data_IF_060920506393
#
_entry.id   IF_060920506393
#
_cell.length_a   1.000
_cell.length_b   1.000
_cell.length_c   1.000
_cell.angle_alpha   90.00
_cell.angle_beta   90.00
_cell.angle_gamma   90.00
#
_symmetry.space_group_name_H-M   'P 1'
#
loop_
_entity.id
_entity.type
_entity.pdbx_description
1 polymer ?
#
# COMPACT_ATOMS: atom_id res chain seq x y z
N UNK A 1 4.76 -39.71 10.70
CA UNK A 1 5.72 -39.84 9.42
C UNK A 1 5.01 -38.93 8.48
N UNK A 2 5.60 -37.95 7.69
CA UNK A 2 5.06 -37.36 6.46
C UNK A 2 5.32 -37.91 5.54
N UNK A 3 4.63 -38.52 4.48
CA UNK A 3 4.61 -38.69 3.75
C UNK A 3 5.31 -37.77 2.66
N UNK A 4 6.77 -37.94 1.98
CA UNK A 4 7.31 -37.11 0.75
C UNK A 4 7.08 -37.92 -0.49
N UNK A 5 6.64 -37.11 -1.74
CA UNK A 5 7.14 -37.49 -2.88
C UNK A 5 8.00 -36.36 -3.73
N UNK A 6 8.49 -37.13 -4.68
CA UNK A 6 9.92 -36.53 -5.43
C UNK A 6 8.81 -35.70 -6.75
N UNK A 7 9.20 -34.87 -7.48
CA UNK A 7 8.20 -34.48 -8.30
C UNK A 7 7.63 -35.49 -9.15
N UNK A 8 8.81 -36.39 -9.85
CA UNK A 8 8.03 -37.68 -10.94
C UNK A 8 7.04 -38.53 -10.17
N UNK A 9 7.05 -38.29 -8.65
CA UNK A 9 5.69 -39.00 -7.89
C UNK A 9 4.73 -38.41 -7.78
N UNK A 10 5.08 -36.72 -7.41
CA UNK A 10 3.59 -35.97 -7.86
C UNK A 10 3.14 -35.83 -8.39
N UNK A 11 3.85 -35.93 -10.24
CA UNK A 11 3.26 -35.93 -11.29
C UNK A 11 2.43 -37.19 -11.79
N UNK A 12 2.75 -38.61 -10.90
CA UNK A 12 1.96 -39.41 -11.05
C UNK A 12 0.92 -39.52 -10.72
N UNK A 13 0.95 -39.37 -8.99
CA UNK A 13 -0.20 -39.00 -8.09
C UNK A 13 -1.53 -37.66 -8.46
N UNK A 14 -0.66 -36.96 -9.17
CA UNK A 14 -1.78 -35.71 -9.43
C UNK A 14 -2.08 -35.73 -11.18
N UNK A 15 -1.66 -36.41 -11.53
CA UNK A 15 -1.92 -36.95 -13.26
C UNK A 15 -1.44 -35.55 -13.70
N UNK A 16 -0.75 -34.70 -13.29
CA UNK A 16 -0.33 -33.21 -13.44
C UNK A 16 1.27 -33.55 -14.62
N UNK A 17 1.75 -32.87 -15.83
CA UNK A 17 2.92 -33.49 -16.09
C UNK A 17 4.04 -32.45 -15.01
N UNK A 18 5.59 -33.30 -14.74
CA UNK A 18 6.33 -32.64 -14.61
C UNK A 18 6.48 -31.38 -14.30
N UNK A 19 6.76 -31.19 -15.86
CA UNK A 19 6.79 -29.50 -16.36
C UNK A 19 6.07 -28.23 -15.92
N UNK A 20 4.82 -29.02 -15.64
CA UNK A 20 3.63 -27.94 -15.20
C UNK A 20 4.28 -27.81 -14.04
N UNK A 21 4.26 -28.86 -12.86
CA UNK A 21 4.25 -28.51 -11.55
C UNK A 21 5.62 -27.99 -11.15
N UNK A 22 6.81 -28.29 -11.93
CA UNK A 22 8.15 -27.08 -12.00
C UNK A 22 7.82 -25.56 -12.31
N UNK A 23 7.24 -25.31 -13.30
CA UNK A 23 6.92 -23.94 -13.50
C UNK A 23 5.76 -23.65 -12.82
N UNK A 24 4.38 -24.14 -11.72
CA UNK A 24 4.20 -23.46 -10.86
C UNK A 24 4.58 -22.92 -9.38
N UNK A 25 5.71 -23.71 -9.45
CA UNK A 25 6.32 -23.56 -8.51
C UNK A 25 7.14 -22.66 -8.46
N UNK A 26 7.85 -22.37 -9.92
CA UNK A 26 8.48 -21.12 -10.06
C UNK A 26 8.08 -19.75 -10.07
N UNK A 27 6.68 -19.98 -10.79
CA UNK A 27 5.58 -19.01 -11.39
C UNK A 27 5.10 -18.17 -9.93
N UNK A 28 5.04 -19.13 -8.84
CA UNK A 28 3.91 -18.52 -7.53
C UNK A 28 4.61 -19.13 -6.50
N UNK A 29 5.38 -17.68 -6.01
CA UNK A 29 6.13 -18.09 -5.08
C UNK A 29 5.79 -18.15 -3.57
N UNK A 30 4.50 -17.06 -3.79
CA UNK A 30 3.38 -16.94 -2.57
C UNK A 30 2.27 -18.62 -2.28
N UNK A 31 2.57 -19.17 -3.43
CA UNK A 31 1.18 -20.51 -3.30
C UNK A 31 1.88 -21.53 -2.56
N UNK A 32 3.23 -21.65 -3.05
CA UNK A 32 3.61 -23.07 -2.43
C UNK A 32 4.85 -22.58 -1.50
N UNK A 33 4.32 -22.86 -0.18
CA UNK A 33 5.47 -22.18 1.43
C UNK A 33 6.29 -23.65 1.10
N UNK A 34 7.33 -23.37 1.04
CA UNK A 34 8.55 -23.95 1.81
C UNK A 34 8.06 -24.96 3.31
N UNK A 35 8.79 -25.90 3.89
CA UNK A 35 8.47 -26.42 5.02
C UNK A 35 6.80 -27.11 5.24
N UNK A 36 6.01 -26.74 4.59
CA UNK A 36 4.86 -26.98 4.35
C UNK A 36 3.90 -27.45 3.43
N UNK A 37 4.65 -27.18 2.22
CA UNK A 37 4.01 -27.89 0.69
C UNK A 37 5.13 -28.58 0.11
N UNK A 38 6.44 -28.17 0.36
CA UNK A 38 7.57 -28.46 -0.38
C UNK A 38 8.34 -28.36 0.50
N UNK A 39 9.41 -29.47 0.60
CA UNK A 39 10.81 -29.65 1.35
C UNK A 39 11.95 -29.75 0.57
N UNK A 40 12.86 -29.39 1.20
CA UNK A 40 14.05 -29.59 0.49
C UNK A 40 15.07 -30.97 0.77
N UNK A 41 15.12 -32.10 0.16
CA UNK A 41 16.12 -32.70 1.02
C UNK A 41 17.71 -32.29 0.99
N UNK A 42 18.61 -33.20 1.64
CA UNK A 42 19.63 -32.75 1.97
C UNK A 42 20.76 -32.18 0.54
N UNK A 43 20.01 -32.73 0.00
CA UNK A 43 20.88 -33.04 -1.84
C UNK A 43 20.35 -31.57 -2.30
N UNK A 44 19.32 -30.74 -1.68
CA UNK A 44 18.71 -30.02 -2.65
C UNK A 44 17.96 -30.10 -3.69
N UNK A 45 17.31 -31.80 -3.49
CA UNK A 45 16.11 -31.86 -4.22
C UNK A 45 14.55 -31.19 -3.81
N UNK A 46 13.60 -30.67 -4.47
CA UNK A 46 12.45 -30.96 -3.79
C UNK A 46 11.81 -31.75 -3.79
N UNK A 47 10.80 -32.28 -2.97
CA UNK A 47 10.07 -33.21 -2.34
C UNK A 47 8.63 -32.45 -1.65
N UNK A 48 7.79 -33.06 -2.47
CA UNK A 48 6.04 -32.31 -2.11
C UNK A 48 5.99 -33.13 -0.78
N UNK A 49 5.33 -32.79 -0.07
CA UNK A 49 4.64 -33.24 1.13
C UNK A 49 3.03 -33.55 0.61
N UNK A 50 2.31 -34.12 1.35
CA UNK A 50 0.62 -34.47 1.10
C UNK A 50 0.39 -33.23 1.06
N UNK A 51 0.29 -32.83 2.00
CA UNK A 51 -0.11 -31.12 1.84
C UNK A 51 0.25 -30.55 0.47
N UNK A 52 1.20 -30.67 0.12
CA UNK A 52 1.42 -30.16 -1.22
C UNK A 52 0.82 -30.60 -2.57
N UNK A 53 0.57 -31.88 -2.26
CA UNK A 53 -0.19 -32.69 -3.75
C UNK A 53 -1.61 -32.56 -3.27
N UNK A 54 -2.32 -32.23 -2.06
CA UNK A 54 -3.90 -32.20 -2.21
C UNK A 54 -3.87 -30.37 -2.86
N UNK A 55 -2.79 -29.59 -2.56
CA UNK A 55 -2.60 -28.26 -3.08
C UNK A 55 -2.66 -28.66 -4.33
N UNK A 56 -1.88 -29.29 -5.42
CA UNK A 56 -1.67 -29.82 -6.70
C UNK A 56 -3.04 -29.97 -7.11
N UNK A 57 -3.95 -30.84 -6.69
CA UNK A 57 -4.74 -31.53 -7.14
C UNK A 57 -6.48 -30.22 -6.78
N UNK A 58 -6.42 -29.58 -5.75
CA UNK A 58 -7.27 -28.52 -5.72
C UNK A 58 -6.99 -27.49 -7.26
N UNK A 59 -5.83 -27.23 -7.57
CA UNK A 59 -5.01 -26.03 -8.45
C UNK A 59 -5.86 -26.51 -10.09
N UNK A 60 -5.71 -28.50 -9.95
CA UNK A 60 -6.39 -29.46 -11.10
C UNK A 60 -8.07 -29.15 -11.86
N UNK A 61 -8.41 -29.13 -10.35
CA UNK A 61 -9.64 -29.02 -10.25
C UNK A 61 -10.38 -27.56 -10.71
N UNK A 62 -9.75 -26.82 -9.97
CA UNK A 62 -10.02 -25.38 -10.18
C UNK A 62 -10.07 -25.35 -12.31
N UNK A 63 -8.52 -26.00 -12.52
CA UNK A 63 -8.10 -25.66 -14.10
C UNK A 63 -9.28 -26.13 -15.20
N UNK A 64 -9.77 -27.67 -14.72
CA UNK A 64 -11.18 -28.06 -15.53
C UNK A 64 -12.38 -27.94 -15.11
N UNK A 65 -13.12 -26.83 -14.06
CA UNK A 65 -13.82 -26.60 -14.07
C UNK A 65 -14.05 -25.15 -14.89
N UNK A 66 -13.41 -24.10 -15.87
CA UNK A 66 -12.91 -23.42 -16.50
C UNK A 66 -12.51 -23.46 -17.96
N UNK A 67 -12.23 -24.56 -18.28
CA UNK A 67 -11.11 -24.57 -19.88
C UNK A 67 -12.54 -24.71 -20.97
N UNK A 68 -13.53 -23.88 -20.74
CA UNK A 68 -14.20 -24.09 -22.14
C UNK A 68 -14.85 -22.43 -22.96
N UNK A 69 -13.71 -21.81 -22.06
CA UNK A 69 -13.93 -19.98 -23.19
C UNK A 69 -13.26 -19.02 -21.54
N UNK A 70 -11.59 -19.06 -22.02
CA UNK A 70 -11.55 -17.69 -22.05
C UNK A 70 -9.53 -17.64 -21.59
N UNK A 71 -8.69 -17.42 -23.19
CA UNK A 71 -7.65 -16.80 -23.12
C UNK A 71 -8.11 -15.46 -22.90
N UNK A 72 -8.55 -15.03 -21.98
CA UNK A 72 -8.70 -13.61 -21.67
C UNK A 72 -8.83 -13.69 -20.51
N UNK A 73 -8.09 -12.64 -19.52
CA UNK A 73 -8.16 -11.88 -18.76
C UNK A 73 -8.57 -12.88 -17.01
N UNK A 74 -7.27 -12.93 -16.26
CA UNK A 74 -7.85 -13.71 -14.74
C UNK A 74 -6.51 -12.99 -14.25
N UNK A 75 -5.62 -11.79 -14.19
CA UNK A 75 -5.23 -11.28 -13.38
C UNK A 75 -5.81 -9.89 -12.59
N UNK A 76 -7.21 -9.83 -12.80
CA UNK A 76 -7.68 -9.08 -11.80
C UNK A 76 -8.83 -8.58 -10.87
N UNK A 77 -9.56 -10.03 -10.50
CA UNK A 77 -10.65 -9.90 -9.56
C UNK A 77 -10.55 -10.22 -7.93
N UNK A 78 -9.19 -11.10 -7.46
CA UNK A 78 -8.71 -11.32 -6.61
C UNK A 78 -8.34 -10.22 -5.37
N UNK A 79 -7.87 -8.93 -6.07
CA UNK A 79 -7.59 -7.92 -4.60
C UNK A 79 -8.69 -7.04 -4.31
N UNK A 80 -9.51 -7.18 -5.20
CA UNK A 80 -10.85 -5.72 -5.19
C UNK A 80 -11.48 -6.94 -3.78
N UNK A 81 -11.78 -7.76 -2.93
CA UNK A 81 -12.04 -7.97 -1.97
C UNK A 81 -12.17 -7.45 -0.89
N UNK A 82 -10.30 -7.70 -0.57
CA UNK A 82 -9.88 -7.35 0.57
C UNK A 82 -9.96 -5.93 0.33
N UNK A 83 -10.14 -4.99 -0.54
CA UNK A 83 -10.15 -3.59 -0.90
C UNK A 83 -11.34 -2.78 -0.69
N UNK A 84 -12.27 -3.80 -1.06
CA UNK A 84 -14.10 -3.46 -0.85
C UNK A 84 -14.32 -3.44 0.84
N UNK A 85 -13.74 -4.46 1.69
CA UNK A 85 -14.04 -4.80 2.89
C UNK A 85 -13.28 -4.08 3.43
N UNK A 86 -12.18 -3.47 3.19
CA UNK A 86 -11.27 -1.88 3.90
C UNK A 86 -11.92 -0.64 3.63
N UNK A 87 -12.74 -0.69 2.31
CA UNK A 87 -12.70 1.00 2.13
C UNK A 87 -14.03 0.61 3.31
N UNK A 88 -15.16 0.36 3.47
CA UNK A 88 -16.17 0.70 4.76
C UNK A 88 -15.44 1.32 5.80
N UNK A 89 -14.02 0.58 6.67
CA UNK A 89 -13.31 1.27 7.57
C UNK A 89 -13.18 1.96 7.25
N UNK A 90 -12.52 2.10 6.58
CA UNK A 90 -11.69 3.58 5.89
C UNK A 90 -12.64 5.10 5.53
N UNK A 91 -13.74 4.54 5.05
CA UNK A 91 -14.62 5.38 4.65
C UNK A 91 -15.14 5.82 6.34
N UNK A 92 -15.40 4.76 7.04
CA UNK A 92 -16.06 4.97 8.33
C UNK A 92 -14.98 5.51 9.70
N UNK A 93 -13.18 5.64 9.24
CA UNK A 93 -12.25 6.00 10.05
C UNK A 93 -12.22 7.80 8.88
N UNK A 94 -12.14 7.77 8.01
CA UNK A 94 -12.42 9.41 7.50
C UNK A 94 -13.59 10.13 8.05
N UNK A 95 -14.53 9.41 7.87
CA UNK A 95 -15.45 10.33 8.84
C UNK A 95 -15.38 10.85 10.27
N UNK A 96 -14.74 10.03 10.94
CA UNK A 96 -14.31 10.57 12.29
C UNK A 96 -13.45 11.06 12.53
N UNK A 97 -12.24 10.97 11.67
CA UNK A 97 -11.16 11.97 11.75
C UNK A 97 -12.24 13.25 10.85
N UNK A 98 -12.97 13.82 10.56
CA UNK A 98 -13.57 14.89 10.01
C UNK A 98 -14.08 15.53 11.45
N UNK A 99 -15.00 14.44 11.94
CA UNK A 99 -15.90 14.81 13.25
C UNK A 99 -15.03 15.76 14.21
N UNK A 100 -13.63 15.02 14.24
CA UNK A 100 -12.38 15.67 15.30
C UNK A 100 -11.82 16.60 14.49
N UNK A 101 -11.69 17.14 13.26
CA UNK A 101 -11.09 17.50 12.48
C UNK A 101 -10.70 19.47 13.38
N UNK A 102 -12.33 19.73 13.48
CA UNK A 102 -11.97 21.19 14.38
C UNK A 102 -11.49 20.99 15.86
N UNK A 103 -11.70 20.30 16.86
CA UNK A 103 -11.08 19.98 17.60
C UNK A 103 -9.22 20.19 18.01
N UNK A 104 -9.26 19.51 16.32
CA UNK A 104 -7.33 18.93 16.51
C UNK A 104 -6.84 20.32 16.07
N UNK A 105 -7.60 21.19 14.88
CA UNK A 105 -7.23 22.19 14.56
C UNK A 105 -6.84 23.55 15.83
N UNK A 106 -7.98 23.43 16.67
CA UNK A 106 -7.94 24.29 17.60
C UNK A 106 -6.74 24.48 18.98
N UNK A 107 -6.44 22.19 19.05
CA UNK A 107 -5.60 22.02 19.36
C UNK A 107 -3.84 22.51 19.11
N UNK A 108 -3.94 22.61 17.54
CA UNK A 108 -2.33 22.98 17.00
C UNK A 108 -2.58 24.22 17.20
N UNK A 109 -3.44 25.09 17.22
CA UNK A 109 -3.60 26.59 17.08
C UNK A 109 -2.68 26.91 18.47
N UNK A 110 -3.17 26.29 19.73
CA UNK A 110 -3.19 26.53 20.91
C UNK A 110 -1.20 26.59 20.61
N UNK A 111 -0.81 25.23 20.44
CA UNK A 111 0.45 24.79 20.47
C UNK A 111 0.99 25.40 19.69
N UNK A 112 0.32 26.28 18.87
CA UNK A 112 1.28 27.37 17.89
C UNK A 112 1.42 28.72 18.34
N UNK A 113 0.70 28.92 19.33
CA UNK A 113 0.79 29.51 19.83
C UNK A 113 1.54 29.65 21.64
N UNK A 114 1.74 28.55 22.36
CA UNK A 114 2.39 28.25 23.53
C UNK A 114 4.08 27.87 22.90
N UNK A 115 3.70 26.99 22.00
CA UNK A 115 5.09 26.95 21.40
C UNK A 115 5.09 27.00 19.96
N UNK A 116 5.81 27.79 18.99
CA UNK A 116 5.69 27.95 17.83
C UNK A 116 7.39 27.42 17.16
N UNK A 117 6.92 26.34 16.45
CA UNK A 117 8.21 26.32 15.56
C UNK A 117 8.86 27.83 14.75
N UNK A 118 10.36 27.68 14.39
CA UNK A 118 10.83 28.49 13.47
C UNK A 118 10.25 28.94 12.46
N UNK A 119 10.02 28.49 11.49
CA UNK A 119 8.79 28.55 10.28
C UNK A 119 7.63 29.03 10.87
N UNK A 120 6.61 28.34 12.00
CA UNK A 120 5.47 29.11 12.61
C UNK A 120 6.03 30.60 12.93
N UNK A 121 6.96 30.85 13.59
CA UNK A 121 7.22 32.35 14.31
C UNK A 121 7.37 33.19 13.05
N UNK A 122 7.67 32.60 11.79
CA UNK A 122 8.17 33.34 10.47
C UNK A 122 6.84 33.89 10.08
N UNK A 123 6.21 32.96 9.77
CA UNK A 123 4.55 33.57 9.39
C UNK A 123 4.07 34.57 10.47
N UNK A 124 4.23 34.35 11.55
CA UNK A 124 3.77 35.37 12.66
C UNK A 124 4.23 36.67 12.72
N UNK A 125 5.48 36.55 12.30
CA UNK A 125 6.20 38.03 11.79
C UNK A 125 5.70 38.45 10.98
N UNK A 126 5.60 37.78 9.92
CA UNK A 126 5.05 38.56 8.25
C UNK A 126 3.48 38.93 8.37
N UNK A 127 2.99 38.38 9.10
CA UNK A 127 1.85 38.63 9.26
C UNK A 127 1.22 39.78 9.91
N UNK A 128 2.40 40.16 11.35
CA UNK A 128 2.35 41.28 12.06
C UNK A 128 2.44 42.50 10.87
N UNK A 129 4.16 42.12 10.52
CA UNK A 129 4.22 43.27 9.54
C UNK A 129 3.09 43.43 8.67
N UNK A 130 2.74 42.89 8.02
CA UNK A 130 1.43 43.07 6.50
C UNK A 130 0.25 43.82 7.55
N UNK A 131 0.01 43.45 8.48
CA UNK A 131 -1.11 44.06 9.21
C UNK A 131 -0.43 45.37 9.87
N UNK A 132 0.87 46.06 10.45
CA UNK A 132 1.75 47.32 10.36
C UNK A 132 1.13 48.04 9.01
N UNK A 133 1.81 47.31 7.99
CA UNK A 133 2.04 48.48 6.56
C UNK A 133 0.52 48.60 5.93
N UNK A 134 -0.68 47.54 6.59
CA UNK A 134 -2.21 47.58 5.97
C UNK A 134 -2.32 48.99 6.76
N UNK A 135 -2.29 49.13 8.17
CA UNK A 135 -2.92 50.23 9.08
C UNK A 135 -1.97 51.43 8.57
N UNK A 136 -1.42 51.41 8.42
CA UNK A 136 0.07 52.58 7.97
C UNK A 136 -0.34 52.92 6.77
N UNK A 137 -0.62 52.36 5.46
CA UNK A 137 -1.21 52.51 4.02
C UNK A 137 -2.80 53.45 4.48
N UNK A 138 -3.54 52.72 5.55
CA UNK A 138 -4.48 53.53 5.42
C UNK A 138 -4.61 55.05 6.00
N UNK A 139 -3.70 55.12 6.95
CA UNK A 139 -3.18 56.34 7.53
C UNK A 139 -2.60 57.66 7.31
N UNK A 140 -1.65 57.25 6.13
CA UNK A 140 -0.31 57.54 5.37
C UNK A 140 -0.46 58.03 3.74
N UNK A 141 -1.41 57.58 3.13
CA UNK A 141 -1.46 58.15 1.87
C UNK A 141 -1.43 59.51 1.64
N UNK A 142 -0.48 60.41 0.77
CA UNK A 142 -0.11 59.67 -0.51
C UNK A 142 1.60 59.31 -0.96
N UNK A 143 2.15 59.40 0.40
CA UNK A 143 3.82 59.54 0.07
C UNK A 143 4.04 57.56 0.56
N UNK A 144 3.75 57.20 1.13
CA UNK A 144 4.51 55.95 1.04
C UNK A 144 4.33 54.96 0.03
N UNK A 145 5.40 54.56 -0.24
CA UNK A 145 5.66 53.44 -1.23
C UNK A 145 5.99 52.54 -0.76
N UNK A 146 5.22 51.53 -0.94
CA UNK A 146 5.55 50.21 -0.31
C UNK A 146 6.77 49.49 -0.90
N UNK A 147 8.11 49.10 0.05
CA UNK A 147 8.99 48.34 -0.32
C UNK A 147 8.35 46.94 -0.44
N UNK A 148 8.31 46.85 -2.03
CA UNK A 148 7.79 45.22 -3.02
C UNK A 148 9.02 44.42 -1.85
N UNK A 149 8.41 43.64 -1.51
CA UNK A 149 9.18 41.71 -0.98
C UNK A 149 9.85 41.36 -2.62
N UNK A 150 11.26 42.05 -2.53
CA UNK A 150 12.15 41.02 -3.69
C UNK A 150 12.22 39.94 -2.72
N UNK A 151 11.66 38.61 -3.11
CA UNK A 151 11.69 37.24 -3.04
C UNK A 151 12.26 36.90 -4.31
N UNK A 152 13.52 36.49 -3.95
CA UNK A 152 14.36 36.10 -5.43
C UNK A 152 13.77 34.87 -5.66
N UNK A 153 13.04 34.56 -7.00
CA UNK A 153 13.36 33.25 -7.66
C UNK A 153 15.05 33.10 -8.30
N UNK A 154 15.31 32.70 -7.10
CA UNK A 154 16.77 31.97 -7.43
C UNK A 154 16.31 30.56 -8.07
N UNK A 155 16.23 30.43 -9.56
CA UNK A 155 16.74 29.14 -10.43
C UNK A 155 17.62 29.53 -11.36
N UNK A 156 18.82 28.86 -10.35
CA UNK A 156 20.07 28.04 -11.41
C UNK A 156 20.93 27.06 -10.20
#
# INVERSE_FOLDING_TARGET
>A
MQNLYTTPDAARLTGIPESTIRSWLRRHPGVFQFEVHVVADEHGVKLWTESGIELLHSRRATKTATDDDAETDAETDAPDLLESLLEEDAQRLANEYWRLLPGRTLQRIKQMRDNPTPEQRQIVQLSVRAAINAGTEHLLLPTYQPMLLEGGDETD
#
